data_IF_230690323184
#
_entry.id   IF_230690323184
#
_cell.length_a   1.000
_cell.length_b   1.000
_cell.length_c   1.000
_cell.angle_alpha   90.00
_cell.angle_beta   90.00
_cell.angle_gamma   90.00
#
_symmetry.space_group_name_H-M   'P 1'
#
loop_
_entity.id
_entity.type
_entity.pdbx_description
1 polymer ?
#
# COMPACT_ATOMS: atom_id res chain seq x y z
N UNK A 1 -14.50 -12.32 -18.59
CA UNK A 1 -15.05 -13.03 -17.77
C UNK A 1 -13.62 -11.69 -16.79
N UNK A 2 -12.43 -11.71 -17.30
CA UNK A 2 -11.97 -10.32 -16.73
C UNK A 2 -11.79 -9.19 -16.48
N UNK A 3 -12.44 -8.68 -17.73
CA UNK A 3 -12.71 -7.02 -18.19
C UNK A 3 -14.04 -6.89 -17.00
N UNK A 4 -14.90 -7.88 -16.14
CA UNK A 4 -15.73 -7.39 -15.14
C UNK A 4 -15.35 -7.05 -13.77
N UNK A 5 -14.65 -7.67 -13.71
CA UNK A 5 -13.75 -7.13 -11.82
C UNK A 5 -12.78 -6.33 -12.25
N UNK A 6 -12.33 -5.77 -13.16
CA UNK A 6 -10.98 -4.46 -13.02
C UNK A 6 -11.17 -3.49 -13.00
N UNK A 7 -12.70 -3.03 -12.80
CA UNK A 7 -12.94 -1.73 -12.17
C UNK A 7 -13.08 -2.14 -10.89
N UNK A 8 -12.75 -3.15 -10.10
CA UNK A 8 -13.17 -3.77 -8.84
C UNK A 8 -11.78 -3.86 -7.97
N UNK A 9 -10.46 -3.42 -8.62
CA UNK A 9 -9.81 -3.30 -8.22
C UNK A 9 -8.54 -2.15 -8.11
N UNK A 10 -8.08 -1.87 -7.16
CA UNK A 10 -7.30 -0.37 -7.24
C UNK A 10 -5.66 -1.21 -7.27
N UNK A 11 -4.72 -0.56 -7.97
CA UNK A 11 -3.46 -1.11 -8.08
C UNK A 11 -2.22 0.20 -8.19
N UNK A 12 -1.65 -0.19 -6.99
CA UNK A 12 -0.25 1.05 -6.79
C UNK A 12 0.84 0.04 -7.56
N UNK A 13 1.51 0.16 -8.47
CA UNK A 13 2.81 -0.54 -8.98
C UNK A 13 4.23 0.14 -7.97
N UNK A 14 4.77 -1.39 -7.62
CA UNK A 14 6.26 -0.52 -6.94
C UNK A 14 6.86 0.96 -8.02
N UNK A 15 6.98 1.17 -9.02
CA UNK A 15 7.60 1.39 -9.89
C UNK A 15 6.38 2.09 -11.21
N UNK A 16 6.27 3.24 -11.51
CA UNK A 16 5.70 3.89 -12.60
C UNK A 16 6.51 4.34 -13.51
N UNK A 17 6.85 4.48 -14.82
CA UNK A 17 7.52 4.95 -15.75
C UNK A 17 7.29 6.60 -16.21
N UNK A 18 7.70 7.71 -15.42
CA UNK A 18 7.11 8.73 -15.90
C UNK A 18 8.48 9.80 -16.79
N UNK A 19 7.56 10.27 -17.73
CA UNK A 19 8.81 11.43 -18.08
C UNK A 19 8.78 12.73 -17.54
N UNK A 20 9.28 12.90 -16.72
CA UNK A 20 9.47 13.54 -15.52
C UNK A 20 9.52 15.57 -16.36
N UNK A 21 10.08 15.40 -17.23
CA UNK A 21 9.84 16.82 -18.17
C UNK A 21 8.89 17.72 -18.73
N UNK A 22 7.87 16.06 -18.81
CA UNK A 22 6.59 16.76 -18.91
C UNK A 22 5.67 17.54 -17.81
N UNK A 23 5.03 18.58 -18.21
CA UNK A 23 4.10 19.45 -17.01
C UNK A 23 2.90 18.56 -17.14
N UNK A 24 2.91 17.43 -15.99
CA UNK A 24 1.66 16.79 -15.86
C UNK A 24 1.78 17.63 -14.86
N UNK A 25 0.18 18.13 -14.68
CA UNK A 25 -0.39 17.92 -13.33
C UNK A 25 -0.74 16.79 -12.24
N UNK A 26 -1.11 16.64 -11.57
CA UNK A 26 -1.45 15.89 -10.37
C UNK A 26 -2.80 15.42 -10.74
N UNK A 27 -3.95 16.74 -10.87
CA UNK A 27 -5.39 15.94 -11.73
C UNK A 27 -5.28 15.43 -13.05
N UNK A 28 -3.92 16.41 -13.90
CA UNK A 28 -4.26 15.35 -15.32
C UNK A 28 -4.13 13.83 -14.87
N UNK A 29 -3.10 13.70 -14.20
CA UNK A 29 -2.68 12.49 -14.23
C UNK A 29 -3.80 11.12 -13.59
N UNK A 30 -4.52 11.90 -12.62
CA UNK A 30 -5.47 11.28 -12.33
C UNK A 30 -6.68 10.45 -13.34
N UNK A 31 -6.67 11.46 -14.78
CA UNK A 31 -7.59 11.37 -15.78
C UNK A 31 -6.50 10.35 -17.10
N UNK A 32 -5.22 10.24 -17.19
CA UNK A 32 -4.52 9.67 -18.01
C UNK A 32 -5.50 8.13 -18.79
N UNK A 33 -5.61 7.74 -17.73
CA UNK A 33 -6.05 6.32 -18.30
C UNK A 33 -7.64 5.97 -17.66
N UNK A 34 -7.98 7.07 -17.15
CA UNK A 34 -9.76 6.91 -16.18
C UNK A 34 -10.60 8.15 -16.42
N UNK A 35 -11.47 7.43 -16.49
CA UNK A 35 -12.89 8.25 -16.70
C UNK A 35 -13.55 8.86 -15.71
N UNK A 36 -12.77 9.80 -14.91
CA UNK A 36 -13.05 10.15 -13.80
C UNK A 36 -13.62 11.79 -13.35
N UNK A 37 -14.45 11.58 -12.79
CA UNK A 37 -15.11 13.12 -12.67
C UNK A 37 -14.14 13.60 -11.43
N UNK A 38 -14.36 15.12 -11.49
CA UNK A 38 -14.08 16.07 -10.53
C UNK A 38 -14.26 15.73 -9.28
N UNK A 39 -15.41 14.97 -8.89
CA UNK A 39 -15.72 14.99 -7.59
C UNK A 39 -15.02 13.85 -6.97
N UNK A 40 -15.02 12.95 -7.81
CA UNK A 40 -14.26 11.79 -7.20
C UNK A 40 -13.09 11.57 -7.13
N UNK A 41 -11.95 12.61 -8.12
CA UNK A 41 -10.59 13.14 -7.91
C UNK A 41 -10.46 14.26 -6.71
N UNK A 42 -11.22 14.83 -6.09
CA UNK A 42 -11.25 15.60 -5.02
C UNK A 42 -11.56 14.37 -3.76
N UNK A 43 -12.56 13.44 -3.84
CA UNK A 43 -12.49 13.19 -2.92
C UNK A 43 -11.63 12.30 -2.66
N UNK A 44 -10.84 11.72 -3.35
CA UNK A 44 -9.61 10.65 -3.82
C UNK A 44 -8.68 11.12 -2.54
N UNK A 45 -8.02 12.70 -3.49
CA UNK A 45 -7.00 13.19 -2.68
C UNK A 45 -7.14 14.02 -1.41
N UNK A 46 -8.48 14.30 -0.95
CA UNK A 46 -8.29 14.47 0.13
C UNK A 46 -8.52 13.22 1.23
N UNK A 47 -9.38 12.38 0.90
CA UNK A 47 -9.07 11.00 1.55
C UNK A 47 -7.54 11.16 1.66
N UNK A 48 -6.66 10.79 0.92
CA UNK A 48 -5.34 10.62 0.90
C UNK A 48 -4.48 11.56 1.19
N UNK A 49 -5.49 13.25 2.11
CA UNK A 49 -4.23 14.28 2.49
C UNK A 49 -3.74 14.83 1.15
N UNK A 50 -3.93 15.03 0.15
CA UNK A 50 -3.07 15.69 -0.90
C UNK A 50 -4.17 16.47 -1.84
N UNK A 51 -5.10 16.58 -1.68
CA UNK A 51 -6.13 17.74 -2.37
C UNK A 51 -5.37 19.15 -3.06
N UNK A 52 -4.61 19.62 -1.33
CA UNK A 52 -3.94 21.05 -1.90
C UNK A 52 -2.69 20.54 -3.08
N UNK A 53 -2.28 19.33 -3.16
CA UNK A 53 -1.51 19.38 -4.40
C UNK A 53 -2.16 19.31 -5.98
N UNK A 54 -3.44 19.42 -5.89
CA UNK A 54 -4.26 18.94 -7.38
C UNK A 54 -3.96 19.39 -8.32
N UNK A 55 -3.16 20.96 -8.48
CA UNK A 55 -2.65 21.25 -9.87
C UNK A 55 -1.21 21.56 -9.45
N UNK A 56 -0.52 21.07 -8.72
CA UNK A 56 1.04 20.83 -8.67
C UNK A 56 1.34 20.32 -10.14
N UNK A 57 2.50 20.61 -10.47
CA UNK A 57 3.51 19.00 -11.34
C UNK A 57 3.57 18.11 -10.55
N UNK A 58 3.66 17.10 -10.69
CA UNK A 58 4.23 15.69 -10.41
C UNK A 58 5.52 15.81 -10.10
N UNK A 59 5.92 16.19 -11.41
CA UNK A 59 7.91 16.47 -10.75
C UNK A 59 8.15 17.27 -10.05
N UNK A 60 7.58 18.12 -8.84
CA UNK A 60 7.59 18.87 -7.72
C UNK A 60 7.44 18.01 -6.67
N UNK A 61 6.29 17.12 -6.36
CA UNK A 61 6.57 16.12 -5.59
C UNK A 61 7.17 15.68 -4.82
N UNK A 62 7.25 15.62 -3.44
CA UNK A 62 8.27 14.41 -2.89
C UNK A 62 7.50 13.23 -2.83
N UNK A 63 8.79 12.14 -2.61
CA UNK A 63 8.26 10.86 -2.85
C UNK A 63 6.88 10.51 -2.05
N UNK A 64 6.90 10.56 -0.72
CA UNK A 64 5.46 10.61 0.36
C UNK A 64 4.43 11.24 -0.76
N UNK A 65 4.33 12.31 -1.18
CA UNK A 65 3.17 13.20 -2.00
C UNK A 65 2.90 12.19 -2.98
N UNK A 66 3.79 11.96 -3.84
CA UNK A 66 3.63 11.14 -5.08
C UNK A 66 2.81 10.11 -4.53
N UNK A 67 3.65 8.96 -3.57
CA UNK A 67 2.86 7.82 -2.87
C UNK A 67 1.55 8.20 -2.93
N UNK A 68 0.78 9.19 -2.03
CA UNK A 68 -0.57 9.44 -1.65
C UNK A 68 -1.09 9.58 -2.97
N UNK A 69 -0.86 10.42 -3.88
CA UNK A 69 -1.90 10.52 -5.40
C UNK A 69 -1.60 9.16 -6.12
N UNK A 70 -0.27 8.08 -6.17
CA UNK A 70 -1.17 6.87 -6.60
C UNK A 70 -1.75 6.18 -5.74
N UNK A 71 -1.71 6.11 -4.76
CA UNK A 71 -2.97 5.05 -3.78
C UNK A 71 -4.42 5.87 -3.90
N UNK A 72 -4.76 7.71 -4.17
CA UNK A 72 -5.76 8.07 -4.82
C UNK A 72 -6.29 8.03 -6.22
N UNK A 73 -5.44 7.68 -7.06
CA UNK A 73 -5.95 7.29 -8.07
C UNK A 73 -6.51 5.99 -7.84
N UNK A 74 -5.44 4.92 -7.07
CA UNK A 74 -5.94 3.44 -7.02
C UNK A 74 -7.50 3.45 -6.57
N UNK A 75 -7.61 4.61 -5.40
CA UNK A 75 -9.00 4.23 -4.92
C UNK A 75 -9.79 5.13 -5.60
N UNK A 76 -9.38 5.83 -6.36
CA UNK A 76 -10.68 6.93 -6.78
C UNK A 76 -12.38 6.20 -7.51
N UNK A 77 -12.16 5.18 -8.07
CA UNK A 77 -13.37 4.33 -8.23
C UNK A 77 -13.54 2.94 -7.56
N UNK A 78 -13.63 3.70 -5.95
CA UNK A 78 -13.50 2.91 -4.51
C UNK A 78 -14.03 1.30 -5.09
N UNK A 79 -12.83 0.63 -5.20
CA UNK A 79 -12.58 -0.75 -5.70
C UNK A 79 -12.65 -1.77 -4.14
N UNK A 80 -13.48 -2.58 -5.17
CA UNK A 80 -13.33 -3.98 -2.98
C UNK A 80 -11.93 -4.49 -3.29
N UNK A 81 -11.07 -4.21 -3.48
CA UNK A 81 -9.80 -4.81 -3.55
C UNK A 81 -8.44 -3.63 -3.93
N UNK A 82 -7.77 -3.24 -2.73
CA UNK A 82 -6.42 -2.49 -3.16
C UNK A 82 -5.35 -3.68 -3.05
N UNK A 83 -4.46 -3.53 -4.30
CA UNK A 83 -2.75 -3.82 -4.12
C UNK A 83 -1.90 -3.06 -4.45
N UNK A 84 -1.58 -2.83 -3.46
CA UNK A 84 -0.03 -2.48 -3.17
C UNK A 84 1.05 -2.50 -3.34
N UNK A 85 2.02 -2.56 -4.24
CA UNK A 85 3.09 -3.32 -4.52
C UNK A 85 4.29 -2.08 -4.26
N UNK A 86 5.43 -2.86 -3.08
CA UNK A 86 6.03 -1.90 -2.60
C UNK A 86 5.59 -0.32 -2.23
N UNK A 87 4.38 -0.35 -1.63
CA UNK A 87 4.03 1.39 -1.36
C UNK A 87 4.89 2.29 -0.69
N UNK A 88 5.28 1.74 0.07
CA UNK A 88 6.73 2.77 1.11
C UNK A 88 8.11 2.89 -0.09
N UNK A 89 8.59 2.30 -0.59
CA UNK A 89 9.80 2.87 -1.46
C UNK A 89 10.15 4.34 -1.52
N UNK A 90 11.19 4.39 -1.51
CA UNK A 90 11.34 5.79 -1.57
C UNK A 90 10.35 7.31 -0.56
N UNK A 91 10.50 6.10 0.59
CA UNK A 91 9.69 6.88 1.21
C UNK A 91 10.51 6.98 2.73
N UNK A 92 10.91 8.47 3.58
CA UNK A 92 11.54 8.53 4.90
C UNK A 92 10.86 7.11 5.97
N UNK A 93 11.20 7.35 6.67
CA UNK A 93 10.81 6.39 8.00
C UNK A 93 9.71 6.65 8.39
N UNK A 94 9.75 8.04 8.87
CA UNK A 94 8.59 9.07 9.31
C UNK A 94 6.93 9.39 8.25
N UNK A 95 7.37 8.97 7.06
CA UNK A 95 6.39 9.12 6.34
C UNK A 95 5.82 7.58 5.98
N UNK A 96 6.65 6.62 5.72
CA UNK A 96 6.15 5.11 5.72
C UNK A 96 5.31 4.94 7.43
N UNK A 97 5.46 5.56 8.10
CA UNK A 97 4.54 5.03 9.64
C UNK A 97 3.04 6.15 9.28
N UNK A 98 3.37 6.82 8.26
CA UNK A 98 2.14 7.73 8.23
C UNK A 98 1.93 7.35 6.97
N UNK A 99 1.91 6.58 6.32
CA UNK A 99 1.49 5.70 5.04
C UNK A 99 0.75 4.65 5.19
N UNK A 100 1.01 3.82 6.18
CA UNK A 100 0.94 2.59 6.46
C UNK A 100 -0.78 3.24 7.43
N UNK A 101 -0.73 3.99 8.45
CA UNK A 101 -1.79 4.51 9.29
C UNK A 101 -3.22 5.26 8.22
N UNK A 102 -2.34 5.47 6.59
CA UNK A 102 -3.48 5.88 5.69
C UNK A 102 -4.07 4.82 5.21
N UNK A 103 -3.28 3.78 4.79
CA UNK A 103 -4.12 2.95 4.49
C UNK A 103 -4.96 1.99 5.17
N UNK A 104 -4.84 1.72 6.56
CA UNK A 104 -5.37 1.36 7.28
C UNK A 104 -6.67 2.38 7.39
N UNK A 105 -7.08 3.50 7.48
CA UNK A 105 -8.05 4.27 7.17
C UNK A 105 -8.76 4.29 6.11
N UNK A 106 -7.80 3.95 4.68
CA UNK A 106 -8.32 4.25 3.70
C UNK A 106 -9.39 3.23 3.32
N UNK A 107 -8.38 1.69 4.48
CA UNK A 107 -9.58 0.44 3.83
C UNK A 107 -11.05 0.42 5.12
N UNK A 108 -10.85 1.13 5.75
CA UNK A 108 -11.92 1.18 7.23
C UNK A 108 -13.09 1.93 6.49
N UNK A 109 -12.66 3.27 5.87
CA UNK A 109 -13.56 4.12 5.19
C UNK A 109 -14.60 3.44 4.09
N UNK A 110 -13.39 3.10 3.16
CA UNK A 110 -13.95 2.39 1.69
C UNK A 110 -14.49 0.71 1.97
N UNK A 111 -14.27 0.08 3.38
CA UNK A 111 -14.65 -1.51 3.80
C UNK A 111 -13.96 -2.20 2.03
N UNK A 112 -12.60 -1.46 1.62
CA UNK A 112 -12.12 -2.74 0.93
C UNK A 112 -11.00 -3.51 1.24
N UNK A 113 -10.97 -4.41 0.48
CA UNK A 113 -9.52 -5.40 0.98
C UNK A 113 -8.42 -5.06 0.86
N UNK A 114 -7.10 -5.47 1.20
CA UNK A 114 -6.05 -4.85 0.95
C UNK A 114 -4.90 -6.47 0.03
N UNK A 115 -4.06 -6.07 -0.18
CA UNK A 115 -3.13 -6.97 -1.11
C UNK A 115 -2.11 -6.37 -0.65
N UNK A 116 -1.25 -6.24 0.28
CA UNK A 116 -0.10 -6.24 0.39
C UNK A 116 0.97 -6.52 -0.32
N UNK A 117 2.19 -6.59 -0.89
CA UNK A 117 3.61 -7.10 -1.53
C UNK A 117 4.47 -5.77 -0.86
N UNK A 118 5.42 -6.06 -0.11
CA UNK A 118 6.25 -5.87 0.53
C UNK A 118 7.51 -7.23 1.32
N UNK A 119 8.49 -6.35 1.01
CA UNK A 119 9.80 -7.47 1.79
C UNK A 119 10.11 -6.98 3.53
N UNK A 120 9.27 -5.81 3.53
CA UNK A 120 9.63 -4.85 4.91
C UNK A 120 8.49 -6.23 6.15
N UNK A 121 9.44 -7.25 6.73
CA UNK A 121 8.80 -8.43 7.52
C UNK A 121 7.97 -7.82 8.40
N UNK A 122 9.05 -6.93 9.27
CA UNK A 122 8.39 -5.79 10.32
C UNK A 122 6.80 -5.50 10.01
N UNK A 123 6.73 -4.64 8.83
CA UNK A 123 5.33 -4.01 8.78
C UNK A 123 4.51 -5.30 8.17
N UNK A 124 5.15 -6.23 7.04
CA UNK A 124 3.84 -7.52 6.86
C UNK A 124 3.26 -8.10 8.32
N UNK A 125 4.41 -7.92 9.21
CA UNK A 125 3.75 -9.44 10.51
C UNK A 125 3.18 -8.27 11.15
N UNK A 126 3.00 -7.12 11.45
CA UNK A 126 2.54 -6.33 12.24
C UNK A 126 1.32 -5.20 11.74
N UNK A 127 1.12 -5.38 10.45
CA UNK A 127 -0.08 -4.93 10.20
C UNK A 127 -1.54 -5.61 9.22
N UNK A 128 -0.94 -6.91 9.10
CA UNK A 128 -1.75 -7.98 8.38
C UNK A 128 -2.25 -8.82 8.64
N UNK A 129 -3.40 -9.47 8.39
CA UNK A 129 -4.23 -10.57 9.26
C UNK A 129 -3.88 -11.43 8.84
N UNK A 130 -3.32 -11.86 7.66
CA UNK A 130 -2.76 -13.41 7.06
C UNK A 130 -1.86 -13.11 5.84
N UNK A 131 -0.36 -13.70 5.67
CA UNK A 131 0.65 -13.60 5.13
C UNK A 131 0.96 -14.57 4.34
N UNK A 132 1.22 -14.73 3.13
CA UNK A 132 1.52 -15.40 2.25
C UNK A 132 2.87 -15.17 1.83
N UNK A 133 4.31 -16.39 2.32
CA UNK A 133 5.55 -16.09 1.89
C UNK A 133 5.69 -17.13 0.67
N UNK A 134 6.63 -16.19 -0.29
CA UNK A 134 6.91 -16.65 -1.64
C UNK A 134 8.23 -16.36 -1.36
N UNK A 135 9.10 -17.91 -2.20
CA UNK A 135 10.41 -17.75 -2.56
C UNK A 135 10.41 -19.09 -3.75
N UNK A 136 9.96 -18.37 -5.12
CA UNK A 136 9.43 -19.48 -5.74
C UNK A 136 8.67 -20.42 -6.23
N UNK A 137 8.53 -20.57 -4.86
CA UNK A 137 6.71 -21.30 -4.68
C UNK A 137 6.21 -20.79 -3.24
N UNK A 138 4.66 -21.26 -2.54
CA UNK A 138 4.40 -20.51 -1.56
C UNK A 138 5.07 -21.70 -0.82
N UNK A 139 6.33 -20.70 0.22
CA UNK A 139 6.84 -21.69 1.83
C UNK A 139 5.94 -21.56 2.70
N UNK A 140 4.82 -20.60 3.38
CA UNK A 140 4.54 -20.68 3.91
C UNK A 140 3.14 -19.63 4.12
N UNK A 141 2.09 -20.02 4.77
CA UNK A 141 0.64 -18.92 4.45
C UNK A 141 -0.01 -19.23 5.90
N UNK A 142 -0.44 -18.10 6.53
CA UNK A 142 -1.34 -18.37 7.98
C UNK A 142 -1.59 -16.75 8.68
N UNK A 143 -1.99 -17.09 9.46
CA UNK A 143 -1.46 -15.48 10.27
C UNK A 143 0.27 -15.10 10.76
N UNK A 144 0.01 -14.21 10.83
CA UNK A 144 1.49 -13.68 11.17
C UNK A 144 2.12 -14.47 12.29
N UNK A 145 1.85 -15.04 13.35
CA UNK A 145 2.14 -15.85 14.56
C UNK A 145 2.56 -17.27 14.02
N UNK A 146 1.08 -17.65 13.19
CA UNK A 146 1.65 -19.01 12.45
C UNK A 146 2.77 -19.00 11.78
N UNK A 147 3.05 -18.02 10.96
CA UNK A 147 4.18 -17.80 9.88
C UNK A 147 5.33 -17.82 10.25
N UNK A 148 5.51 -16.98 11.61
CA UNK A 148 6.58 -16.95 12.19
C UNK A 148 7.03 -18.24 13.01
N UNK A 149 6.55 -19.12 13.37
CA UNK A 149 6.53 -20.82 13.91
C UNK A 149 6.76 -21.24 13.17
N UNK A 150 6.86 -21.26 11.69
CA UNK A 150 7.04 -22.09 10.72
C UNK A 150 8.56 -22.35 10.08
N UNK A 151 8.78 -23.75 9.98
CA UNK A 151 10.27 -23.66 9.88
C UNK A 151 11.17 -23.59 8.56
N UNK A 152 10.32 -23.32 7.93
CA UNK A 152 10.72 -22.52 6.37
C UNK A 152 10.98 -20.92 6.52
N UNK A 153 10.08 -20.29 6.93
CA UNK A 153 10.22 -19.43 7.41
C UNK A 153 11.43 -18.79 7.59
N UNK A 154 11.77 -19.64 8.73
CA UNK A 154 13.15 -19.19 9.95
C UNK A 154 14.28 -19.32 8.84
N UNK A 155 14.08 -20.51 8.19
CA UNK A 155 15.03 -21.41 7.30
C UNK A 155 15.22 -20.09 6.44
N UNK A 156 14.28 -18.88 5.81
CA UNK A 156 14.37 -17.94 4.69
C UNK A 156 15.31 -16.56 5.38
N UNK A 157 14.34 -16.35 6.81
CA UNK A 157 14.55 -15.66 7.12
C UNK A 157 15.51 -15.42 8.70
N UNK A 158 16.23 -16.44 9.41
CA UNK A 158 16.86 -16.57 10.37
C UNK A 158 15.94 -16.71 11.84
N UNK A 159 16.91 -16.95 12.49
CA UNK A 159 15.58 -17.35 13.79
C UNK A 159 15.56 -15.28 14.52
N UNK A 160 16.41 -14.86 14.21
CA UNK A 160 15.88 -12.77 14.18
C UNK A 160 14.83 -12.62 13.99
N UNK A 161 14.34 -13.39 12.73
CA UNK A 161 13.36 -12.52 12.07
C UNK A 161 11.75 -12.93 13.01
N UNK A 162 11.83 -14.06 13.77
CA UNK A 162 11.24 -14.92 14.60
C UNK A 162 10.76 -13.92 16.01
N UNK A 163 12.17 -13.36 16.18
CA UNK A 163 12.03 -12.76 17.36
C UNK A 163 11.50 -11.42 17.71
N UNK A 164 10.66 -10.85 16.11
CA UNK A 164 10.70 -9.74 16.42
C UNK A 164 9.43 -9.59 17.25
N UNK A 165 8.15 -10.99 16.56
CA UNK A 165 7.09 -10.82 17.13
C UNK A 165 7.03 -11.11 18.36
N UNK A 166 7.55 -11.72 19.35
CA UNK A 166 7.68 -12.12 20.32
C UNK A 166 8.13 -10.66 21.69
N UNK A 167 8.76 -9.93 20.89
CA UNK A 167 8.53 -8.74 21.83
C UNK A 167 7.06 -8.06 21.21
N UNK A 168 6.38 -8.57 20.64
CA UNK A 168 5.03 -7.61 20.21
C UNK A 168 4.07 -8.31 21.18
N UNK A 169 4.46 -9.67 21.70
CA UNK A 169 3.16 -10.16 22.63
C UNK A 169 3.01 -9.53 23.84
N UNK A 170 4.28 -8.98 24.63
CA UNK A 170 4.27 -8.59 25.30
C UNK A 170 3.75 -6.78 25.98
N UNK A 171 3.13 -6.01 25.02
CA UNK A 171 2.85 -5.11 24.52
C UNK A 171 1.44 -5.11 24.79
N UNK A 172 0.49 -6.07 24.66
CA UNK A 172 -1.08 -6.33 24.09
C UNK A 172 -1.48 -6.77 26.05
N UNK A 173 -0.65 -6.80 27.05
CA UNK A 173 -1.18 -7.93 27.78
C UNK A 173 -1.37 -6.55 29.41
N UNK A 174 -1.28 -5.65 28.71
CA UNK A 174 -1.71 -4.15 29.54
C UNK A 174 -2.49 -3.64 29.16
N UNK A 175 -3.58 -3.42 29.50
CA UNK A 175 -5.18 -2.52 29.88
C UNK A 175 -5.40 -3.17 30.19
#
# INVERSE_FOLDING_TARGET
EVEKYTNKVGYVPQKISIDWTLPLRVKDFMVLTENLKDEDINESLSLTGVIQLKNKNLGDLSGGEFQRVLIARAISKKPDLLVLDEPVQGVDFTGEIALYKLIKKITDELNCGILLISHDLHTVMSATDHVVCLNGHVCCSGSPMDVAKNNEYKALFGEQASQILSRYEHRHDHI
#
